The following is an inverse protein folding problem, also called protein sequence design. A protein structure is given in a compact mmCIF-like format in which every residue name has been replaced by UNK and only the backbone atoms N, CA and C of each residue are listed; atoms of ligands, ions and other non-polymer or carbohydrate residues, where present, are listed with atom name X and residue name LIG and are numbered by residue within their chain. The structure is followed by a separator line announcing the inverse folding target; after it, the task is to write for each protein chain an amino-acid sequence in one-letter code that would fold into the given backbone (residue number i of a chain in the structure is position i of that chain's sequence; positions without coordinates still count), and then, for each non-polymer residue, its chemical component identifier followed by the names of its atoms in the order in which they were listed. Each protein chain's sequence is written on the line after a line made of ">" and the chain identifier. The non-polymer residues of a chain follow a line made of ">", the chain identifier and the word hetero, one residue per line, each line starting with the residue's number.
data_IF_476709343980
#
_entry.id   IF_476709343980
#
_cell.length_a   1.000
_cell.length_b   1.000
_cell.length_c   1.000
_cell.angle_alpha   90.00
_cell.angle_beta   90.00
_cell.angle_gamma   90.00
#
_symmetry.space_group_name_H-M   'P 1'
#
loop_
_entity.id
_entity.type
_entity.pdbx_description
1 polymer ?
#
# COMPACT_ATOMS: atom_id res chain seq x y z
N UNK A 1 21.35 -4.56 1.14
CA UNK A 1 20.22 -5.14 1.64
C UNK A 1 19.59 -4.23 2.91
N UNK A 2 18.28 -4.68 3.19
CA UNK A 2 17.15 -3.68 3.55
C UNK A 2 17.14 -4.07 4.74
N UNK A 3 16.66 -3.07 5.64
CA UNK A 3 15.44 -3.85 6.94
C UNK A 3 14.16 -3.52 6.85
N UNK A 4 13.43 -4.84 7.48
CA UNK A 4 12.25 -4.31 7.50
C UNK A 4 11.75 -3.14 7.81
N UNK A 5 12.33 -2.50 8.74
CA UNK A 5 11.68 -1.03 8.81
C UNK A 5 11.58 0.04 8.22
N UNK A 6 12.45 -0.14 6.94
CA UNK A 6 12.49 0.80 5.79
C UNK A 6 11.13 0.68 5.43
N UNK A 7 10.50 -0.39 5.60
CA UNK A 7 9.16 -0.44 4.71
C UNK A 7 7.98 0.09 5.17
N UNK A 8 8.54 0.67 6.00
CA UNK A 8 7.00 1.24 7.17
C UNK A 8 7.01 2.62 7.51
N UNK A 9 6.16 2.89 7.64
CA UNK A 9 5.99 4.75 8.61
C UNK A 9 6.30 5.54 6.94
N UNK A 10 6.41 4.85 6.29
CA UNK A 10 6.51 5.80 4.62
C UNK A 10 5.34 6.05 3.71
N UNK A 11 5.22 7.13 2.82
CA UNK A 11 4.38 7.80 1.99
C UNK A 11 4.16 6.66 0.93
N UNK A 12 3.40 6.19 0.39
CA UNK A 12 3.36 5.00 -0.64
C UNK A 12 2.61 6.18 -1.90
N UNK A 13 3.15 6.57 -2.99
CA UNK A 13 2.77 7.32 -4.23
C UNK A 13 2.11 6.39 -5.42
N UNK A 14 1.42 6.86 -5.94
CA UNK A 14 1.29 6.01 -7.20
C UNK A 14 2.16 6.76 -8.70
N UNK A 15 2.11 5.48 -9.61
CA UNK A 15 2.73 5.97 -10.93
C UNK A 15 2.80 7.54 -11.10
N UNK A 16 1.68 7.97 -11.30
CA UNK A 16 1.05 9.46 -11.25
C UNK A 16 1.21 10.95 -10.20
N UNK A 17 2.99 9.89 -9.23
CA UNK A 17 2.74 10.61 -8.12
C UNK A 17 2.36 11.37 -7.12
N UNK A 18 0.84 10.73 -6.87
CA UNK A 18 -0.12 10.81 -6.22
C UNK A 18 0.38 10.31 -4.91
N UNK A 19 0.16 11.01 -3.57
CA UNK A 19 0.72 10.16 -1.99
C UNK A 19 -1.29 9.33 -1.90
N UNK A 20 -1.22 7.88 -2.26
CA UNK A 20 -2.06 7.30 -2.11
C UNK A 20 -2.51 6.87 -0.70
N UNK A 21 -1.18 6.61 0.56
CA UNK A 21 -1.50 6.20 1.61
C UNK A 21 0.24 6.27 2.19
N UNK A 22 -0.15 5.76 3.27
CA UNK A 22 1.30 5.41 3.84
C UNK A 22 1.76 3.96 4.96
N UNK A 23 2.74 3.49 4.47
CA UNK A 23 2.64 1.78 5.17
C UNK A 23 2.84 1.71 6.29
N UNK A 24 2.29 0.81 6.61
CA UNK A 24 1.96 0.61 8.19
C UNK A 24 2.57 -0.77 8.44
N UNK A 25 2.91 -1.38 7.53
CA UNK A 25 3.30 -2.79 7.89
C UNK A 25 3.38 -4.11 6.40
N UNK A 26 3.61 -5.51 6.70
CA UNK A 26 3.61 -5.73 5.66
C UNK A 26 3.53 -7.80 6.28
N UNK A 27 2.99 -7.96 5.12
CA UNK A 27 2.43 -9.66 5.19
C UNK A 27 3.30 -10.63 4.81
N UNK A 28 3.63 -11.40 5.95
CA UNK A 28 4.78 -12.17 5.29
C UNK A 28 4.29 -14.24 4.94
N UNK A 29 4.52 -14.40 4.07
CA UNK A 29 4.60 -15.99 3.83
C UNK A 29 5.23 -16.53 4.55
N UNK A 30 5.18 -17.34 5.75
CA UNK A 30 5.93 -17.71 6.59
C UNK A 30 6.60 -19.60 6.50
N UNK A 31 5.88 -20.09 5.26
CA UNK A 31 6.18 -21.21 4.39
C UNK A 31 7.84 -20.95 3.64
N UNK A 32 7.67 -19.75 3.06
CA UNK A 32 8.76 -19.55 2.08
C UNK A 32 9.49 -18.42 3.00
N UNK A 33 9.49 -17.48 4.04
CA UNK A 33 9.84 -16.37 4.47
C UNK A 33 10.13 -15.54 3.48
N UNK A 34 8.80 -14.84 3.03
CA UNK A 34 9.05 -13.79 1.67
C UNK A 34 7.71 -13.34 2.05
N UNK A 35 8.14 -11.48 1.93
CA UNK A 35 7.04 -10.78 2.05
C UNK A 35 6.66 -10.30 1.09
N UNK A 36 5.23 -10.87 1.24
CA UNK A 36 4.07 -10.78 0.00
C UNK A 36 3.05 -9.92 -0.46
N UNK A 37 3.02 -8.70 0.73
CA UNK A 37 2.18 -7.60 0.60
C UNK A 37 2.85 -6.62 1.03
N UNK A 38 2.45 -5.41 1.33
CA UNK A 38 2.97 -4.29 2.03
C UNK A 38 1.35 -3.72 2.66
N UNK A 39 0.98 -3.74 3.78
CA UNK A 39 -0.42 -3.03 4.35
C UNK A 39 -0.19 -1.60 4.07
N UNK A 40 -1.21 -0.87 3.62
CA UNK A 40 -1.37 0.71 3.05
C UNK A 40 -2.06 1.40 4.08
N UNK A 41 -2.06 2.16 4.66
CA UNK A 41 -3.26 2.83 5.25
C UNK A 41 -3.62 4.46 4.35
N UNK A 42 -4.60 4.15 3.56
CA UNK A 42 -5.39 4.74 2.61
C UNK A 42 -5.40 6.54 3.09
N UNK A 43 -5.11 7.27 2.07
CA UNK A 43 -5.77 8.72 2.59
C UNK A 43 -7.34 8.79 2.35
N UNK A 44 -7.81 9.55 2.06
CA UNK A 44 -9.38 9.61 2.09
C UNK A 44 -9.70 9.88 0.59
N UNK A 45 -8.47 10.61 0.22
CA UNK A 45 -8.66 10.94 -1.41
C UNK A 45 -8.84 9.72 -2.32
N UNK A 46 -7.66 9.08 -1.56
CA UNK A 46 -7.48 7.74 -2.36
C UNK A 46 -8.69 6.39 -2.32
N UNK A 47 -9.10 5.95 -0.66
CA UNK A 47 -10.28 5.55 -0.61
C UNK A 47 -11.40 5.95 -1.16
N UNK A 48 -11.65 6.91 -1.40
CA UNK A 48 -12.94 7.64 -2.41
C UNK A 48 -12.59 7.13 -3.40
N UNK A 49 -11.50 7.48 -4.19
CA UNK A 49 -11.48 6.82 -5.61
C UNK A 49 -11.48 5.77 -5.93
N UNK A 50 -10.90 4.99 -4.76
CA UNK A 50 -10.56 2.99 -4.81
C UNK A 50 -12.53 2.59 -5.08
N UNK A 51 -13.22 3.73 -4.12
CA UNK A 51 -14.33 3.12 -4.61
C UNK A 51 -14.99 2.56 -2.75
N UNK A 52 -14.30 2.51 -1.99
CA UNK A 52 -14.48 2.33 -0.20
C UNK A 52 -15.25 3.51 0.16
N UNK A 53 -16.57 2.73 0.78
CA UNK A 53 -17.09 3.81 1.79
C UNK A 53 -16.06 3.82 2.75
N UNK A 54 -16.41 5.07 3.13
CA UNK A 54 -16.28 6.04 4.39
C UNK A 54 -16.70 5.31 5.56
N UNK A 55 -15.38 5.03 6.48
CA UNK A 55 -15.70 4.24 7.50
C UNK A 55 -15.34 5.08 8.38
N UNK A 56 -16.29 4.92 9.23
CA UNK A 56 -16.84 5.61 11.18
C UNK A 56 -15.41 5.95 11.68
N UNK A 57 -14.82 4.78 11.67
CA UNK A 57 -13.46 5.16 12.87
C UNK A 57 -12.15 4.91 12.22
N UNK A 58 -12.26 5.96 11.15
CA UNK A 58 -11.19 6.38 10.25
C UNK A 58 -10.53 5.80 9.01
N UNK A 59 -9.48 4.86 8.76
CA UNK A 59 -8.98 4.99 7.45
C UNK A 59 -8.57 3.45 7.13
N UNK A 60 -8.73 3.14 5.72
CA UNK A 60 -9.19 2.28 5.11
C UNK A 60 -7.49 1.78 4.80
N UNK A 61 -7.37 0.19 5.62
CA UNK A 61 -5.87 -0.34 4.81
C UNK A 61 -6.33 -0.93 3.97
N UNK A 62 -5.47 -1.04 3.13
CA UNK A 62 -5.32 -2.45 1.68
C UNK A 62 -4.44 -2.88 1.77
N UNK A 63 -3.60 -4.14 1.39
CA UNK A 63 -2.34 -4.86 0.76
C UNK A 63 -2.60 -4.90 -0.38
N UNK A 64 -1.33 -3.87 -0.74
CA UNK A 64 -0.69 -4.11 -2.22
C UNK A 64 0.41 -4.91 -2.13
N UNK A 65 0.00 -5.62 -3.82
CA UNK A 65 1.33 -7.25 -3.78
C UNK A 65 2.59 -6.22 -4.02
N UNK A 66 4.12 -6.76 -3.11
CA UNK A 66 4.92 -6.53 -3.65
C UNK A 66 5.61 -6.77 -5.29
N UNK A 67 4.80 -7.23 -6.40
CA UNK A 67 4.92 -6.92 -7.44
C UNK A 67 4.78 -5.79 -7.87
N UNK A 68 3.69 -4.99 -7.23
CA UNK A 68 3.39 -3.82 -7.63
C UNK A 68 4.30 -2.30 -7.45
N UNK A 69 5.04 -3.06 -6.38
CA UNK A 69 6.11 -1.87 -5.90
C UNK A 69 7.41 -2.05 -6.89
N UNK A 70 7.63 -0.40 -7.18
CA UNK A 70 8.95 -0.22 -8.13
C UNK A 70 9.70 0.39 -7.40
N UNK A 71 9.54 1.39 -6.42
CA UNK A 71 10.63 1.12 -5.66
C UNK A 71 10.96 2.16 -4.61
N UNK A 72 11.73 1.76 -3.14
CA UNK A 72 11.70 1.92 -1.79
C UNK A 72 12.40 2.71 -1.17
N UNK A 73 12.40 3.88 -1.06
CA UNK A 73 13.33 5.01 -0.28
C UNK A 73 13.15 5.68 0.22
N UNK A 74 12.58 7.37 0.04
CA UNK A 74 12.33 8.29 1.27
C UNK A 74 10.75 8.01 1.28
N UNK A 75 10.46 7.27 0.08
CA UNK A 75 9.01 7.56 -0.10
C UNK A 75 8.96 5.60 -1.10
N UNK A 76 7.92 5.10 -0.73
CA UNK A 76 7.30 3.51 -1.58
C UNK A 76 6.51 4.28 -3.09
N UNK A 77 7.50 3.84 -4.01
CA UNK A 77 6.67 3.92 -5.10
C UNK A 77 6.08 2.95 -6.04
N UNK A 78 4.49 2.94 -6.30
CA UNK A 78 4.39 1.48 -6.53
C UNK A 78 4.04 1.94 -8.59
N UNK A 79 3.97 1.06 -9.12
CA UNK A 79 3.91 0.78 -10.58
C UNK A 79 2.71 0.98 -11.20
N UNK A 80 1.88 1.29 -10.70
CA UNK A 80 0.12 1.43 -10.81
C UNK A 80 -0.18 2.83 -10.26
N UNK A 81 -1.24 3.43 -11.17
CA UNK A 81 -2.13 4.40 -10.20
C UNK A 81 -3.23 3.85 -9.65
N UNK A 82 -3.96 5.01 -8.84
CA UNK A 82 -5.34 4.41 -8.51
C UNK A 82 -6.25 3.51 -9.21
N UNK A 83 -6.62 4.05 -10.35
CA UNK A 83 -7.37 3.46 -10.89
C UNK A 83 -6.38 1.58 -11.40
N UNK A 84 -5.47 1.08 -11.76
CA UNK A 84 -5.19 0.27 -12.24
C UNK A 84 -5.07 -0.68 -10.40
N UNK A 85 -4.55 0.14 -9.61
CA UNK A 85 -4.60 -0.55 -8.15
C UNK A 85 -5.84 -1.04 -7.49
N UNK A 86 -7.31 -0.39 -8.11
CA UNK A 86 -8.53 -1.19 -7.71
C UNK A 86 -8.59 -2.18 -7.89
N UNK A 87 -7.89 -2.93 -9.41
CA UNK A 87 -8.00 -4.56 -9.67
C UNK A 87 -6.96 -5.26 -9.02
N UNK A 88 -6.01 -4.80 -7.95
CA UNK A 88 -4.72 -5.30 -7.57
C UNK A 88 -4.63 -5.44 -5.84
N UNK A 89 -5.38 -4.44 -5.71
CA UNK A 89 -5.30 -4.20 -4.04
C UNK A 89 -6.11 -5.10 -3.30
N UNK A 90 -5.97 -5.64 -1.84
CA UNK A 90 -7.26 -6.33 -0.86
C UNK A 90 -7.40 -5.52 0.08
N UNK A 91 -8.70 -5.31 0.56
CA UNK A 91 -9.33 -4.81 1.88
C UNK A 91 -8.40 -5.78 2.83
N UNK A 92 -8.05 -5.26 3.88
CA UNK A 92 -7.38 -6.02 5.07
C UNK A 92 -9.17 -6.01 6.08
N UNK A 93 -9.24 -7.17 6.19
CA UNK A 93 -10.24 -7.29 7.25
C UNK A 93 -9.82 -6.71 8.45
#
# INVERSE_FOLDING_TARGET
>A
MTSINALFGKNVVGEDARVIGRSTGAQIDLSQWLITHIKVKLTKEAAKELGYKKTILGSMEVLIPVGSIKAVGDLISVNRNIKELKNIIEPRK
#
